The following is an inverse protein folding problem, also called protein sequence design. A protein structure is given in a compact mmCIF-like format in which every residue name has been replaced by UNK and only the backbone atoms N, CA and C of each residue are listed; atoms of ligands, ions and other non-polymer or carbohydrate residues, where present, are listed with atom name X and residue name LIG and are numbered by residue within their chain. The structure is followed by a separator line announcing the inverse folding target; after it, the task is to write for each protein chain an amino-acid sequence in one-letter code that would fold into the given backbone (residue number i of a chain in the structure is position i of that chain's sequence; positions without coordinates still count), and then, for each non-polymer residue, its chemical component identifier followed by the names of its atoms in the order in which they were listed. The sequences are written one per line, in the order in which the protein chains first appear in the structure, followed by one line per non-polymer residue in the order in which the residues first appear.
data_IF_332351175924
#
_entry.id   IF_332351175924
#
_cell.length_a   1.000
_cell.length_b   1.000
_cell.length_c   1.000
_cell.angle_alpha   90.00
_cell.angle_beta   90.00
_cell.angle_gamma   90.00
#
_symmetry.space_group_name_H-M   'P 1'
#
loop_
_entity.id
_entity.type
_entity.pdbx_description
1 polymer ?
#
# COMPACT_ATOMS: atom_id res chain seq x y z
N UNK A 1 60.77 4.94 -1.58
CA UNK A 1 60.16 6.40 -1.24
C UNK A 1 59.46 7.16 -2.27
N UNK A 2 60.08 7.40 -3.70
CA UNK A 2 59.06 7.86 -4.72
C UNK A 2 57.81 7.10 -5.28
N UNK A 3 58.42 6.34 -5.72
CA UNK A 3 56.93 5.07 -6.09
C UNK A 3 56.18 5.12 -5.26
N UNK A 4 56.06 5.29 -4.34
CA UNK A 4 54.97 4.66 -3.21
C UNK A 4 54.31 6.36 -3.60
N UNK A 5 54.51 7.71 -3.12
CA UNK A 5 53.59 8.28 -3.38
C UNK A 5 53.10 8.83 -4.78
N UNK A 6 53.98 8.48 -5.45
CA UNK A 6 53.12 8.31 -7.07
C UNK A 6 51.76 7.77 -6.90
N UNK A 7 52.28 5.97 -6.48
CA UNK A 7 50.50 5.49 -6.02
C UNK A 7 49.70 5.92 -5.42
N UNK A 8 49.93 6.39 -4.25
CA UNK A 8 49.30 7.32 -3.06
C UNK A 8 48.39 8.40 -4.04
N UNK A 9 49.16 9.07 -5.00
CA UNK A 9 48.81 9.68 -5.25
C UNK A 9 47.59 10.08 -6.76
N UNK A 10 47.90 8.38 -7.45
CA UNK A 10 46.93 8.14 -8.37
C UNK A 10 45.94 7.39 -7.58
N UNK A 11 45.70 6.52 -6.38
CA UNK A 11 44.81 6.35 -5.72
C UNK A 11 43.62 7.77 -5.11
N UNK A 12 44.44 8.38 -4.79
CA UNK A 12 43.74 9.41 -4.24
C UNK A 12 42.95 10.27 -5.55
N UNK A 13 43.10 10.23 -6.62
CA UNK A 13 42.69 11.45 -7.90
C UNK A 13 41.36 10.20 -8.50
N UNK A 14 41.93 8.80 -8.20
CA UNK A 14 40.61 7.71 -9.17
C UNK A 14 39.61 7.83 -7.67
N UNK A 15 39.96 7.58 -6.44
CA UNK A 15 38.68 7.73 -5.36
C UNK A 15 38.26 8.95 -5.26
N UNK A 16 38.53 10.34 -5.28
CA UNK A 16 38.06 11.63 -5.90
C UNK A 16 37.31 11.91 -7.33
N UNK A 17 37.81 11.09 -8.18
CA UNK A 17 36.64 10.86 -9.68
C UNK A 17 35.27 10.06 -9.29
N UNK A 18 35.58 9.04 -8.05
CA UNK A 18 34.80 7.99 -7.87
C UNK A 18 33.37 8.70 -7.04
N UNK A 19 33.81 9.41 -6.45
CA UNK A 19 33.16 10.25 -5.05
C UNK A 19 32.30 11.23 -6.07
N UNK A 20 33.16 12.12 -7.01
CA UNK A 20 32.14 13.64 -7.45
C UNK A 20 31.27 12.31 -8.47
N UNK A 21 31.56 11.80 -9.22
CA UNK A 21 30.69 11.04 -10.00
C UNK A 21 29.46 9.80 -8.92
N UNK A 22 29.36 9.17 -7.71
CA UNK A 22 28.65 8.97 -6.87
C UNK A 22 27.91 10.25 -6.50
N UNK A 23 28.31 11.44 -6.67
CA UNK A 23 27.59 12.75 -6.07
C UNK A 23 26.40 13.26 -7.27
N UNK A 24 27.06 13.21 -8.20
CA UNK A 24 26.82 13.46 -9.72
C UNK A 24 25.18 12.50 -9.65
N UNK A 25 25.48 11.15 -9.69
CA UNK A 25 24.17 10.00 -9.69
C UNK A 25 23.24 10.09 -8.60
N UNK A 26 23.61 10.86 -7.55
CA UNK A 26 22.94 10.87 -6.45
C UNK A 26 22.06 12.19 -6.98
N UNK A 27 23.10 13.00 -7.33
CA UNK A 27 21.75 14.55 -7.78
C UNK A 27 21.24 13.97 -8.87
N UNK A 28 21.23 13.27 -9.87
CA UNK A 28 20.43 12.61 -10.63
C UNK A 28 19.33 11.98 -10.55
N UNK A 29 19.37 11.18 -9.38
CA UNK A 29 18.09 10.43 -8.94
C UNK A 29 17.31 11.16 -7.94
N UNK A 30 18.11 11.88 -7.29
CA UNK A 30 17.10 13.14 -6.52
C UNK A 30 16.44 13.69 -7.40
N UNK A 31 16.41 14.45 -8.23
CA UNK A 31 15.74 14.91 -9.39
C UNK A 31 14.83 13.96 -9.65
N UNK A 32 14.74 13.08 -10.50
CA UNK A 32 14.04 11.92 -10.86
C UNK A 32 13.01 11.55 -9.37
N UNK A 33 13.04 11.29 -8.64
CA UNK A 33 12.42 11.21 -7.52
C UNK A 33 11.34 12.33 -7.23
N UNK A 34 11.52 13.33 -7.32
CA UNK A 34 11.30 14.51 -7.33
C UNK A 34 9.92 14.91 -8.57
N UNK A 35 10.35 14.76 -9.69
CA UNK A 35 9.62 14.76 -10.38
C UNK A 35 8.57 13.26 -10.57
N UNK A 36 8.69 12.03 -9.79
CA UNK A 36 7.49 10.59 -9.68
C UNK A 36 7.16 11.57 -8.56
N UNK A 37 7.05 12.39 -7.43
CA UNK A 37 6.46 13.03 -6.61
C UNK A 37 5.77 13.86 -6.84
N UNK A 38 5.86 14.70 -7.78
CA UNK A 38 5.04 15.66 -8.65
C UNK A 38 3.83 14.87 -8.80
N UNK A 39 4.71 14.46 -10.08
CA UNK A 39 3.09 13.12 -10.69
C UNK A 39 2.29 12.46 -10.27
N UNK A 40 2.99 11.89 -8.71
CA UNK A 40 2.14 10.86 -7.76
C UNK A 40 1.28 12.23 -7.39
N UNK A 41 1.73 13.15 -6.85
CA UNK A 41 0.58 14.36 -6.21
C UNK A 41 -0.19 14.45 -7.39
N UNK A 42 -0.15 14.78 -8.12
CA UNK A 42 -1.16 15.12 -9.85
C UNK A 42 -1.98 14.01 -9.69
N UNK A 43 -1.96 12.99 -9.58
CA UNK A 43 -2.73 11.92 -9.85
C UNK A 43 -3.62 11.37 -8.58
N UNK A 44 -3.22 11.81 -7.34
CA UNK A 44 -3.45 11.67 -6.26
C UNK A 44 -4.53 12.53 -6.20
N UNK A 45 -4.35 13.99 -6.77
CA UNK A 45 -5.61 15.06 -6.42
C UNK A 45 -6.34 14.73 -7.34
N UNK A 46 -6.10 13.93 -8.48
CA UNK A 46 -6.87 13.29 -9.90
C UNK A 46 -8.06 12.69 -9.20
N UNK A 47 -7.74 11.53 -8.34
CA UNK A 47 -8.24 10.36 -7.42
C UNK A 47 -9.51 11.09 -7.00
N UNK A 48 -8.65 11.37 -5.57
CA UNK A 48 -9.83 12.69 -4.90
C UNK A 48 -10.87 12.98 -5.15
N UNK A 49 -10.44 13.84 -6.41
CA UNK A 49 -11.06 14.56 -7.18
C UNK A 49 -12.77 13.71 -7.67
N UNK A 50 -12.09 12.71 -8.52
CA UNK A 50 -12.88 11.55 -9.05
C UNK A 50 -13.93 11.06 -8.27
N UNK A 51 -13.11 10.65 -7.19
CA UNK A 51 -13.91 10.16 -6.27
C UNK A 51 -15.12 10.99 -5.15
N UNK A 52 -14.61 12.03 -5.01
CA UNK A 52 -15.54 13.14 -4.66
C UNK A 52 -16.45 13.24 -5.17
N UNK A 53 -16.46 13.49 -6.61
CA UNK A 53 -17.26 13.61 -7.61
C UNK A 53 -18.54 12.66 -7.70
N UNK A 54 -17.68 11.33 -7.69
CA UNK A 54 -18.42 9.86 -7.63
C UNK A 54 -19.90 10.03 -6.40
N UNK A 55 -18.66 10.41 -5.38
CA UNK A 55 -20.18 10.42 -4.05
C UNK A 55 -20.78 11.59 -4.18
N UNK A 56 -20.98 12.23 -4.82
CA UNK A 56 -21.71 13.49 -5.14
C UNK A 56 -22.86 13.27 -6.10
N UNK A 57 -22.47 12.39 -7.47
CA UNK A 57 -23.34 11.88 -8.00
C UNK A 57 -24.17 10.45 -7.55
N UNK A 58 -23.79 9.83 -6.87
CA UNK A 58 -24.33 9.06 -5.89
C UNK A 58 -25.59 9.22 -4.90
N UNK A 59 -25.48 10.33 -4.28
CA UNK A 59 -25.90 11.43 -3.50
C UNK A 59 -26.69 12.41 -4.23
N UNK A 60 -26.99 12.29 -5.43
CA UNK A 60 -27.96 12.89 -6.60
C UNK A 60 -28.83 12.54 -6.89
N UNK A 61 -28.38 10.90 -7.42
CA UNK A 61 -29.40 9.65 -7.68
C UNK A 61 -30.20 9.52 -6.63
N UNK A 62 -30.37 9.33 -5.47
CA UNK A 62 -31.06 9.57 -4.89
C UNK A 62 -32.83 10.46 -4.34
N UNK A 63 -32.07 11.95 -5.04
CA UNK A 63 -32.85 13.10 -4.90
C UNK A 63 -33.51 13.28 -6.36
N UNK A 64 -33.41 12.68 -7.17
CA UNK A 64 -34.17 12.67 -9.09
C UNK A 64 -35.07 11.88 -8.74
N UNK A 65 -35.36 10.18 -8.10
CA UNK A 65 -36.27 9.72 -7.88
C UNK A 65 -37.58 10.02 -7.61
N UNK A 66 -37.54 10.94 -6.74
CA UNK A 66 -38.93 11.59 -5.73
C UNK A 66 -39.88 12.07 -6.86
N UNK A 67 -39.91 12.75 -7.89
CA UNK A 67 -41.23 13.72 -8.35
C UNK A 67 -41.21 13.30 -9.94
N UNK A 68 -42.61 12.77 -9.59
CA UNK A 68 -43.72 12.54 -10.52
C UNK A 68 -44.45 11.22 -9.88
N UNK A 69 -45.58 11.54 -9.72
CA UNK A 69 -46.68 10.66 -9.37
C UNK A 69 -48.33 11.27 -8.64
N UNK A 70 -49.13 12.09 -9.72
CA UNK A 70 -50.11 12.59 -9.62
C UNK A 70 -51.00 12.17 -11.07
N UNK A 71 -51.71 11.19 -10.62
CA UNK A 71 -53.30 10.70 -12.06
C UNK A 71 -52.82 9.75 -12.63
N UNK A 72 -53.73 8.58 -12.20
CA UNK A 72 -54.40 7.72 -13.43
C UNK A 72 -55.48 8.42 -13.40
N UNK A 73 -55.95 7.80 -15.27
CA UNK A 73 -57.22 6.99 -15.60
C UNK A 73 -56.98 7.12 -17.21
N UNK A 74 -57.21 5.57 -17.83
CA UNK A 74 -57.28 5.48 -19.26
C UNK A 74 -58.63 6.23 -19.50
N UNK A 75 -58.42 6.08 -21.15
CA UNK A 75 -58.51 4.83 -21.97
C UNK A 75 -57.62 5.84 -23.49
N UNK A 76 -57.17 4.64 -24.43
CA UNK A 76 -57.12 5.10 -25.55
C UNK A 76 -57.70 6.01 -26.74
N UNK A 77 -57.52 6.19 -28.23
CA UNK A 77 -56.80 6.20 -29.10
C UNK A 77 -55.87 7.06 -30.09
N UNK A 78 -55.16 6.46 -30.83
CA UNK A 78 -54.89 7.12 -32.28
C UNK A 78 -53.89 8.29 -32.59
N UNK A 79 -53.07 8.72 -33.17
CA UNK A 79 -52.84 8.07 -34.67
C UNK A 79 -51.33 8.16 -34.81
N UNK A 80 -50.64 7.52 -35.86
CA UNK A 80 -49.78 7.87 -36.46
C UNK A 80 -48.96 9.04 -36.98
N UNK A 81 -47.51 8.82 -37.56
CA UNK A 81 -47.18 9.43 -38.07
C UNK A 81 -45.99 10.69 -37.31
N UNK A 82 -45.19 10.64 -37.52
CA UNK A 82 -43.93 10.04 -38.83
C UNK A 82 -42.70 10.96 -38.59
N UNK A 83 -41.77 11.29 -39.00
CA UNK A 83 -40.19 11.45 -39.46
C UNK A 83 -39.93 12.72 -38.78
N UNK A 84 -38.24 12.17 -38.06
CA UNK A 84 -36.75 12.93 -38.62
C UNK A 84 -36.65 14.19 -38.74
N UNK A 85 -35.73 14.59 -38.16
CA UNK A 85 -34.42 15.35 -38.34
C UNK A 85 -34.26 16.56 -37.82
N UNK A 86 -32.81 16.09 -37.32
CA UNK A 86 -31.92 17.43 -37.42
C UNK A 86 -31.96 18.68 -36.56
N UNK A 87 -30.65 18.60 -35.89
CA UNK A 87 -30.01 20.01 -35.18
C UNK A 87 -30.05 21.44 -36.39
N UNK A 88 -29.01 22.24 -35.91
CA UNK A 88 -28.05 22.59 -34.84
C UNK A 88 -28.08 23.73 -33.84
N UNK A 89 -27.51 23.84 -33.14
CA UNK A 89 -26.22 25.14 -32.92
C UNK A 89 -26.23 26.44 -32.35
N UNK A 90 -26.30 26.15 -31.02
CA UNK A 90 -25.25 27.35 -31.00
C UNK A 90 -25.58 28.79 -30.54
N UNK A 91 -25.65 29.29 -28.45
CA UNK A 91 -24.70 30.30 -28.67
C UNK A 91 -25.34 31.19 -28.05
N UNK A 92 -24.40 32.15 -26.77
CA UNK A 92 -24.57 33.08 -26.00
C UNK A 92 -25.86 32.99 -24.92
N UNK A 93 -25.76 33.45 -23.25
CA UNK A 93 -25.06 34.13 -22.99
C UNK A 93 -25.43 34.76 -22.04
N UNK A 94 -24.83 34.54 -20.55
CA UNK A 94 -24.63 35.79 -19.19
C UNK A 94 -25.65 36.05 -18.23
N UNK A 95 -24.87 36.17 -16.94
CA UNK A 95 -25.60 36.56 -16.20
C UNK A 95 -26.93 36.08 -15.45
N UNK A 96 -26.27 35.20 -14.25
CA UNK A 96 -26.19 36.19 -12.76
C UNK A 96 -27.42 37.05 -12.10
N UNK A 97 -28.00 36.31 -11.25
CA UNK A 97 -28.29 37.16 -9.93
C UNK A 97 -29.47 35.94 -9.58
N UNK A 98 -29.10 35.39 -8.15
CA UNK A 98 -29.45 35.63 -6.84
C UNK A 98 -30.52 34.99 -6.08
N UNK A 99 -30.88 33.96 -5.21
CA UNK A 99 -31.26 34.44 -3.62
C UNK A 99 -32.29 33.80 -3.92
N UNK A 100 -33.31 32.70 -3.08
CA UNK A 100 -33.02 32.36 -1.54
C UNK A 100 -34.09 31.81 -1.32
N UNK A 101 -34.11 30.74 -0.13
CA UNK A 101 -34.95 30.29 0.77
C UNK A 101 -35.80 29.70 0.43
N UNK A 102 -36.11 28.20 1.26
CA UNK A 102 -35.86 27.87 2.34
C UNK A 102 -36.70 26.60 2.91
N UNK A 103 -36.49 26.04 3.55
CA UNK A 103 -37.46 24.88 4.06
C UNK A 103 -38.31 23.62 3.98
N UNK A 104 -38.17 22.33 3.82
CA UNK A 104 -37.91 21.71 4.64
C UNK A 104 -39.30 21.57 5.56
N UNK A 105 -39.87 20.09 5.99
CA UNK A 105 -39.38 19.18 6.41
C UNK A 105 -40.09 17.49 6.42
N UNK A 106 -39.04 16.38 6.65
CA UNK A 106 -38.91 15.55 7.55
C UNK A 106 -40.51 14.49 7.38
N UNK A 107 -40.28 13.43 6.77
CA UNK A 107 -40.24 11.82 7.63
C UNK A 107 -41.14 11.15 7.63
N UNK A 108 -40.98 9.48 7.75
CA UNK A 108 -40.01 8.69 8.01
C UNK A 108 -40.92 7.64 7.53
N UNK A 109 -40.14 6.29 7.77
CA UNK A 109 -40.42 4.90 7.59
C UNK A 109 -41.65 4.47 7.19
N UNK A 110 -41.45 3.04 6.35
CA UNK A 110 -40.65 1.81 6.65
C UNK A 110 -40.42 0.69 5.82
N UNK A 111 -39.56 -0.23 5.63
CA UNK A 111 -39.65 -1.61 5.76
C UNK A 111 -40.39 -2.28 4.86
N UNK A 112 -40.13 -3.41 3.56
CA UNK A 112 -39.89 -4.63 3.62
C UNK A 112 -40.34 -4.92 2.10
N UNK A 113 -39.63 -6.01 0.96
CA UNK A 113 -39.48 -6.99 0.40
C UNK A 113 -39.30 -6.88 -1.17
N UNK A 114 -38.19 -7.73 -1.39
CA UNK A 114 -37.77 -8.56 -2.41
C UNK A 114 -38.64 -8.14 -3.81
N UNK A 115 -37.29 -8.45 -4.42
CA UNK A 115 -37.44 -8.48 -5.94
C UNK A 115 -35.95 -8.60 -6.78
N UNK A 116 -35.72 -9.94 -6.78
CA UNK A 116 -34.24 -10.16 -6.95
C UNK A 116 -34.44 -10.48 -8.80
N UNK A 117 -33.24 -10.06 -8.82
CA UNK A 117 -33.04 -9.98 -10.90
C UNK A 117 -31.45 -9.80 -11.07
N UNK A 118 -30.78 -11.07 -11.24
CA UNK A 118 -30.05 -10.90 -11.99
C UNK A 118 -29.01 -10.26 -12.93
N UNK A 119 -28.18 -9.82 -12.13
CA UNK A 119 -26.80 -9.18 -12.68
C UNK A 119 -26.23 -9.86 -13.14
N UNK A 120 -25.72 -9.53 -14.46
CA UNK A 120 -25.02 -10.48 -15.04
C UNK A 120 -22.91 -9.96 -15.43
N UNK A 121 -22.54 -10.48 -14.49
CA UNK A 121 -20.97 -10.30 -14.08
C UNK A 121 -19.88 -9.82 -15.10
N UNK A 122 -19.84 -8.63 -15.31
CA UNK A 122 -18.52 -8.38 -15.95
C UNK A 122 -17.55 -8.24 -15.70
N UNK A 123 -16.65 -9.30 -15.62
CA UNK A 123 -15.47 -9.99 -15.03
C UNK A 123 -13.86 -8.91 -15.26
N UNK A 124 -14.25 -7.96 -14.26
CA UNK A 124 -13.21 -7.08 -13.73
C UNK A 124 -11.85 -7.86 -14.14
N UNK A 125 -10.91 -6.82 -15.13
CA UNK A 125 -9.72 -7.39 -14.95
C UNK A 125 -8.98 -7.08 -13.14
N UNK A 126 -8.16 -8.50 -13.02
CA UNK A 126 -7.86 -8.93 -11.54
C UNK A 126 -6.66 -7.47 -11.83
N UNK A 127 -6.43 -6.81 -10.80
CA UNK A 127 -5.48 -5.73 -10.26
C UNK A 127 -4.69 -6.74 -10.23
N UNK A 128 -3.10 -7.30 -10.62
CA UNK A 128 -1.66 -8.27 -10.73
C UNK A 128 -0.73 -7.32 -9.77
N UNK A 129 -0.92 -8.33 -8.76
CA UNK A 129 0.11 -7.53 -7.26
C UNK A 129 1.36 -8.15 -7.49
N UNK A 130 2.71 -7.31 -8.10
CA UNK A 130 3.70 -7.12 -8.50
C UNK A 130 5.12 -7.88 -7.26
N UNK A 131 5.56 -8.56 -7.23
CA UNK A 131 6.50 -9.18 -6.24
C UNK A 131 7.91 -8.38 -7.13
N UNK A 132 8.47 -7.62 -5.36
CA UNK A 132 9.79 -7.65 -5.47
C UNK A 132 11.16 -8.64 -5.63
N UNK A 133 12.20 -8.42 -6.46
CA UNK A 133 13.00 -9.30 -6.37
C UNK A 133 13.69 -9.29 -4.44
N UNK A 134 14.09 -10.48 -4.27
CA UNK A 134 14.53 -10.53 -3.01
C UNK A 134 15.90 -11.78 -3.04
N UNK A 135 16.54 -11.47 -2.57
CA UNK A 135 17.72 -11.86 -2.13
C UNK A 135 17.57 -13.36 -1.27
N UNK A 136 17.94 -14.15 -1.92
CA UNK A 136 18.24 -15.78 -1.36
C UNK A 136 19.56 -16.05 -0.91
N UNK A 137 19.01 -17.30 -0.28
CA UNK A 137 20.83 -17.97 0.13
C UNK A 137 21.04 -19.18 -0.86
N UNK A 138 21.80 -19.97 -0.62
CA UNK A 138 22.42 -21.30 -1.73
C UNK A 138 21.49 -21.67 -1.40
N UNK A 139 20.42 -22.39 -0.69
CA UNK A 139 19.75 -23.17 -0.36
C UNK A 139 17.94 -22.68 -1.31
N UNK A 140 18.02 -21.28 -1.94
CA UNK A 140 16.87 -20.68 -2.57
C UNK A 140 16.05 -20.35 -0.87
N UNK A 141 16.29 -19.58 0.16
CA UNK A 141 15.79 -18.86 1.36
C UNK A 141 16.19 -17.80 0.98
N UNK A 142 15.04 -16.66 1.48
CA UNK A 142 14.71 -15.35 1.57
C UNK A 142 16.00 -15.43 2.84
N UNK A 143 16.71 -14.30 2.53
CA UNK A 143 17.76 -13.43 3.30
C UNK A 143 17.03 -13.03 3.75
N UNK A 144 17.27 -12.45 5.82
CA UNK A 144 16.66 -11.51 6.26
C UNK A 144 18.19 -10.92 6.67
N UNK A 145 17.38 -9.24 7.07
CA UNK A 145 15.84 -8.67 6.81
C UNK A 145 15.67 -8.57 5.27
N UNK A 146 14.21 -8.67 5.17
CA UNK A 146 13.76 -8.16 3.44
C UNK A 146 12.93 -6.87 4.03
N UNK A 147 13.98 -5.79 3.43
CA UNK A 147 13.35 -4.09 3.50
C UNK A 147 12.75 -4.20 2.31
N UNK A 148 11.54 -3.09 2.33
CA UNK A 148 10.64 -2.91 1.50
C UNK A 148 10.41 -1.28 2.15
N UNK A 149 11.38 0.08 1.23
CA UNK A 149 10.93 0.87 1.28
C UNK A 149 11.12 1.06 3.30
N UNK A 150 10.08 1.83 4.08
CA UNK A 150 10.52 2.02 5.93
C UNK A 150 10.14 0.50 6.23
N UNK A 151 9.76 -0.31 6.00
CA UNK A 151 9.44 -1.53 6.76
C UNK A 151 10.61 -2.86 6.29
N UNK A 152 11.12 -3.28 7.42
CA UNK A 152 11.51 -4.44 7.86
C UNK A 152 11.56 -5.44 7.79
N UNK A 153 11.50 -6.70 7.19
CA UNK A 153 10.91 -7.51 8.08
C UNK A 153 11.39 -8.46 7.87
N UNK A 154 11.72 -9.24 9.47
CA UNK A 154 12.65 -10.19 10.24
C UNK A 154 11.99 -11.90 10.15
N UNK A 155 11.37 -12.34 10.21
CA UNK A 155 10.81 -13.43 10.11
C UNK A 155 9.16 -13.40 9.31
N UNK A 156 9.30 -14.33 8.96
CA UNK A 156 7.68 -14.34 8.34
C UNK A 156 6.83 -15.33 9.22
N UNK A 157 7.48 -16.14 10.35
CA UNK A 157 6.70 -16.68 10.95
C UNK A 157 6.40 -18.15 10.73
N UNK A 158 5.59 -18.97 11.16
CA UNK A 158 4.85 -20.63 11.11
C UNK A 158 3.49 -20.22 10.65
N UNK A 159 2.97 -20.95 9.37
CA UNK A 159 1.60 -20.78 9.40
C UNK A 159 1.12 -21.99 10.30
N UNK A 160 -0.17 -21.68 11.10
CA UNK A 160 -0.96 -22.07 11.40
C UNK A 160 -2.04 -22.84 10.86
N UNK A 161 -1.97 -23.91 10.61
CA UNK A 161 -2.72 -24.89 10.03
C UNK A 161 -3.89 -25.83 10.65
N UNK A 162 -3.87 -26.11 12.07
CA UNK A 162 -4.67 -26.85 12.98
C UNK A 162 -5.73 -25.65 13.18
N UNK A 163 -5.79 -24.69 13.17
CA UNK A 163 -6.60 -23.49 14.09
C UNK A 163 -7.00 -22.47 12.86
N UNK A 164 -9.10 -22.26 12.45
CA UNK A 164 -8.82 -21.80 11.54
C UNK A 164 -9.08 -20.02 11.61
N UNK A 165 -8.66 -19.71 13.43
CA UNK A 165 -8.61 -18.42 13.48
C UNK A 165 -7.52 -17.42 12.84
N UNK A 166 -6.21 -18.20 12.05
CA UNK A 166 -4.96 -17.88 11.85
C UNK A 166 -5.15 -17.61 10.41
N UNK A 167 -6.45 -17.84 9.90
CA UNK A 167 -6.25 -16.88 7.63
C UNK A 167 -7.43 -16.19 7.57
N UNK A 168 -7.94 -15.82 6.97
CA UNK A 168 -9.03 -15.60 6.19
C UNK A 168 -9.12 -16.41 4.51
N UNK A 169 -9.77 -15.79 4.20
CA UNK A 169 -10.03 -16.21 2.66
C UNK A 169 -8.60 -15.61 1.61
N UNK A 170 -8.47 -14.77 1.89
CA UNK A 170 -7.71 -13.44 1.15
C UNK A 170 -5.60 -13.81 1.96
N UNK A 171 -5.49 -14.17 3.48
CA UNK A 171 -4.96 -13.45 4.37
C UNK A 171 -4.59 -14.60 5.50
N UNK A 172 -3.22 -14.37 5.33
CA UNK A 172 -2.74 -15.94 6.73
C UNK A 172 -1.91 -14.76 8.01
N UNK A 173 -1.81 -15.67 8.89
CA UNK A 173 -1.66 -14.92 10.07
C UNK A 173 -0.30 -15.55 10.61
N UNK A 174 0.67 -15.45 10.06
CA UNK A 174 1.56 -16.75 10.84
C UNK A 174 2.31 -15.68 12.07
N UNK A 175 2.33 -17.12 13.03
CA UNK A 175 2.86 -17.08 14.73
C UNK A 175 4.34 -16.76 14.16
N UNK A 176 4.92 -15.52 14.86
CA UNK A 176 6.40 -15.65 15.20
C UNK A 176 6.61 -14.85 13.90
N UNK A 177 5.41 -14.27 12.81
CA UNK A 177 5.71 -13.16 12.17
C UNK A 177 6.53 -11.78 12.91
N UNK A 178 7.72 -11.20 12.38
CA UNK A 178 8.42 -9.90 13.17
C UNK A 178 8.59 -8.96 11.98
N UNK A 179 8.42 -7.68 11.90
CA UNK A 179 8.60 -6.34 11.08
C UNK A 179 8.85 -5.76 12.16
N UNK A 180 9.82 -4.78 11.43
CA UNK A 180 9.84 -3.20 12.29
C UNK A 180 9.61 -2.11 10.99
N UNK A 181 8.76 -1.15 11.17
CA UNK A 181 8.23 -0.25 10.51
C UNK A 181 9.29 1.31 11.19
N UNK A 182 9.81 2.56 10.68
CA UNK A 182 9.83 3.40 11.12
C UNK A 182 8.21 4.48 10.75
N UNK A 183 8.23 4.91 12.16
CA UNK A 183 6.82 5.79 12.29
C UNK A 183 6.99 6.84 13.28
N UNK A 184 5.82 8.30 13.70
CA UNK A 184 5.62 9.19 14.63
C UNK A 184 5.83 8.68 16.10
N UNK A 185 6.90 8.82 17.31
CA UNK A 185 7.12 8.47 18.08
C UNK A 185 5.71 8.95 18.96
N UNK A 186 5.64 8.10 19.91
CA UNK A 186 4.68 8.45 21.31
C UNK A 186 5.19 9.24 22.22
N UNK A 187 5.98 9.30 22.23
CA UNK A 187 6.92 10.31 23.14
C UNK A 187 7.30 11.81 22.51
N UNK A 188 7.60 11.52 21.26
CA UNK A 188 8.15 13.00 21.29
C UNK A 188 7.37 12.98 19.19
N UNK A 189 6.43 13.43 19.49
CA UNK A 189 5.67 13.53 18.41
C UNK A 189 6.24 14.10 16.68
N UNK A 190 7.46 15.18 17.16
CA UNK A 190 8.20 15.97 16.25
C UNK A 190 9.28 14.36 15.62
N UNK A 191 9.68 13.43 15.80
CA UNK A 191 10.81 12.70 15.81
C UNK A 191 9.56 11.47 15.04
N UNK A 192 10.94 10.47 14.93
CA UNK A 192 10.23 9.53 14.34
C UNK A 192 11.07 8.16 15.28
N UNK A 193 10.23 6.93 15.23
CA UNK A 193 10.81 6.40 16.01
C UNK A 193 10.90 4.67 15.56
N UNK A 194 11.03 3.59 16.02
CA UNK A 194 11.37 2.09 15.38
C UNK A 194 9.82 1.62 15.84
N UNK A 195 9.13 1.15 15.41
CA UNK A 195 8.06 0.02 16.00
C UNK A 195 8.37 -1.21 15.27
N UNK A 196 8.27 -2.15 16.64
CA UNK A 196 8.57 -3.68 16.08
C UNK A 196 7.00 -4.06 16.10
N UNK A 197 6.22 -4.70 14.89
CA UNK A 197 5.04 -5.65 15.22
C UNK A 197 5.52 -7.44 15.10
N UNK A 198 4.50 -7.47 15.98
CA UNK A 198 4.38 -9.32 15.53
C UNK A 198 3.14 -9.53 15.79
N UNK A 199 3.00 -11.05 15.42
CA UNK A 199 2.00 -11.80 15.38
C UNK A 199 2.15 -13.21 16.12
N UNK A 200 1.90 -13.05 17.30
CA UNK A 200 1.79 -14.39 18.59
C UNK A 200 0.81 -15.31 18.35
N UNK A 201 1.07 -16.45 19.24
CA UNK A 201 0.11 -17.30 19.35
C UNK A 201 -0.87 -16.96 20.28
N UNK A 202 -2.40 -16.41 20.24
CA UNK A 202 -3.36 -15.75 21.13
C UNK A 202 -4.25 -17.43 21.51
N UNK A 203 -3.91 -18.60 21.22
CA UNK A 203 -5.01 -19.45 21.27
C UNK A 203 -5.74 -19.79 20.30
N UNK A 204 -7.01 -19.32 20.29
CA UNK A 204 -8.09 -19.71 19.28
C UNK A 204 -7.86 -18.47 17.92
N UNK A 205 -7.22 -17.25 18.48
CA UNK A 205 -6.73 -16.58 17.20
C UNK A 205 -5.68 -15.80 17.21
N UNK A 206 -5.16 -15.27 16.00
CA UNK A 206 -3.85 -14.47 16.55
C UNK A 206 -4.18 -13.30 17.39
N UNK A 207 -2.89 -12.76 18.08
CA UNK A 207 -2.39 -11.73 18.92
C UNK A 207 -1.53 -10.80 18.08
N UNK A 208 -1.96 -9.54 17.67
CA UNK A 208 -0.98 -8.62 16.97
C UNK A 208 -0.67 -7.46 18.23
N UNK A 209 0.80 -7.26 18.04
CA UNK A 209 1.46 -6.59 18.97
C UNK A 209 2.45 -5.19 18.54
N UNK A 210 2.17 -4.23 18.54
CA UNK A 210 3.35 -3.13 18.38
C UNK A 210 4.22 -2.66 19.45
N UNK A 211 5.71 -2.99 19.19
CA UNK A 211 6.03 -2.54 20.62
C UNK A 211 7.07 -1.30 19.94
N UNK A 212 6.74 -0.07 20.48
CA UNK A 212 8.07 0.86 20.45
C UNK A 212 9.21 0.74 20.94
N UNK A 213 10.01 1.29 20.34
CA UNK A 213 12.03 1.60 20.77
C UNK A 213 11.79 2.75 21.64
N UNK A 214 11.09 3.65 21.82
CA UNK A 214 10.60 4.92 22.94
C UNK A 214 10.65 4.28 23.90
N UNK A 215 9.36 3.39 24.33
CA UNK A 215 8.72 2.36 25.31
C UNK A 215 8.83 1.46 25.24
N UNK A 216 9.95 0.79 25.79
CA UNK A 216 10.01 -0.87 25.63
C UNK A 216 9.66 -1.08 27.19
N UNK A 217 8.82 -2.67 26.89
CA UNK A 217 7.97 -2.87 28.18
C UNK A 217 6.22 -2.76 28.38
N UNK A 218 6.02 -1.53 27.24
CA UNK A 218 4.42 -1.18 27.12
C UNK A 218 3.58 -1.55 25.84
N UNK A 219 3.96 -2.69 25.17
CA UNK A 219 3.11 -3.03 23.62
C UNK A 219 2.40 -2.69 23.72
N UNK A 220 1.34 -2.57 22.53
CA UNK A 220 0.19 -2.30 22.47
C UNK A 220 -0.26 -3.80 21.65
N UNK A 221 -1.08 -4.76 22.31
CA UNK A 221 -2.01 -6.11 21.79
C UNK A 221 -3.23 -6.27 21.78
N UNK A 222 -3.47 -6.76 20.72
CA UNK A 222 -5.10 -6.47 20.20
C UNK A 222 -5.33 -7.94 19.35
N UNK A 223 -6.38 -7.89 18.85
CA UNK A 223 -6.84 -9.42 18.40
C UNK A 223 -7.29 -9.25 17.03
N UNK A 224 -6.35 -7.35 16.41
CA UNK A 224 -6.69 -7.29 15.16
C UNK A 224 -5.50 -6.46 14.56
N UNK A 225 -4.62 -6.54 13.62
CA UNK A 225 -3.66 -5.22 13.22
C UNK A 225 -4.49 -3.77 13.08
N UNK A 226 -5.74 -3.75 12.50
CA UNK A 226 -6.18 -2.40 12.57
C UNK A 226 -6.46 -1.91 14.53
N UNK A 227 -7.04 -2.68 15.44
CA UNK A 227 -7.01 -1.91 16.17
C UNK A 227 -5.81 -1.65 17.19
N UNK A 228 -4.89 -2.60 16.78
CA UNK A 228 -3.06 -1.81 17.37
C UNK A 228 -3.06 -0.47 16.94
N UNK A 229 -2.83 -1.00 15.04
CA UNK A 229 -2.48 0.64 14.60
C UNK A 229 -3.68 2.13 15.07
N UNK A 230 -5.16 1.66 15.02
CA UNK A 230 -5.74 2.72 16.10
C UNK A 230 -5.61 3.17 17.13
N UNK A 231 -5.24 2.24 17.88
CA UNK A 231 -4.77 2.93 19.44
C UNK A 231 -3.22 3.79 19.04
N UNK A 232 -2.32 3.46 18.61
CA UNK A 232 -1.53 3.60 18.24
C UNK A 232 -1.65 4.68 17.83
N UNK A 233 -2.02 5.18 16.78
CA UNK A 233 -2.42 6.68 16.27
C UNK A 233 -3.09 7.17 17.26
N UNK A 234 -3.91 6.75 18.07
CA UNK A 234 -4.59 7.51 18.99
C UNK A 234 -3.79 7.94 20.10
N UNK A 235 -3.01 7.06 20.70
CA UNK A 235 -1.57 7.31 21.40
C UNK A 235 -1.10 8.93 20.92
N UNK A 236 -0.71 9.01 19.62
CA UNK A 236 0.27 9.65 18.80
C UNK A 236 -0.31 11.07 18.88
N UNK A 237 -1.66 10.90 18.66
CA UNK A 237 -2.75 11.79 18.21
C UNK A 237 -2.67 13.24 19.90
N UNK A 238 -2.81 11.83 21.21
CA UNK A 238 -2.82 12.47 22.19
C UNK A 238 -1.60 13.09 22.28
N UNK A 239 -0.60 12.75 22.00
CA UNK A 239 0.71 13.46 22.01
C UNK A 239 1.03 14.68 21.53
N UNK A 240 0.46 14.58 20.17
CA UNK A 240 0.62 15.89 19.22
C UNK A 240 0.01 17.04 20.36
N UNK A 241 -1.23 16.97 21.05
CA UNK A 241 -2.30 17.41 20.84
C UNK A 241 -3.84 17.46 20.23
N UNK A 242 -4.19 17.13 18.88
CA UNK A 242 -4.54 16.54 17.95
C UNK A 242 -5.59 15.77 18.06
N UNK A 243 -7.16 16.30 17.94
CA UNK A 243 -7.87 14.47 17.73
C UNK A 243 -8.29 14.42 16.00
N UNK A 244 -7.12 13.91 15.58
CA UNK A 244 -7.92 13.58 14.29
C UNK A 244 -7.78 12.12 14.00
N UNK A 245 -9.51 11.97 13.43
CA UNK A 245 -9.98 10.61 13.42
C UNK A 245 -9.42 9.90 12.11
N UNK A 246 -8.69 9.13 12.26
CA UNK A 246 -8.68 8.27 10.94
C UNK A 246 -9.81 6.97 10.56
N UNK A 247 -10.02 7.45 9.57
CA UNK A 247 -11.46 6.62 8.89
C UNK A 247 -10.74 5.55 8.42
N UNK A 248 -9.14 5.66 7.37
CA UNK A 248 -9.22 4.39 6.82
C UNK A 248 -7.68 4.16 7.81
N UNK A 249 -7.88 3.28 8.83
CA UNK A 249 -6.67 2.47 9.04
C UNK A 249 -6.53 1.38 8.53
N UNK A 250 -5.29 1.22 8.19
CA UNK A 250 -4.84 0.01 7.25
C UNK A 250 -3.74 -0.82 8.40
N UNK A 251 -3.85 -1.31 9.01
CA UNK A 251 -3.11 -2.11 10.35
C UNK A 251 -2.77 -3.08 9.44
N UNK A 252 -2.94 -4.12 8.75
CA UNK A 252 -2.60 -4.90 8.18
C UNK A 252 -1.14 -4.44 7.36
N UNK A 253 -1.21 -3.38 6.55
CA UNK A 253 -0.56 -2.54 5.70
C UNK A 253 0.85 -2.16 6.69
N UNK A 254 0.72 -1.54 8.06
CA UNK A 254 1.35 -1.17 8.81
C UNK A 254 2.34 -2.56 9.44
N UNK A 255 1.62 -3.74 9.71
CA UNK A 255 2.71 -4.39 9.25
C UNK A 255 3.52 -5.44 8.92
N UNK A 256 2.86 -4.66 7.28
CA UNK A 256 4.10 -5.32 6.56
C UNK A 256 3.09 -6.37 5.48
N UNK A 257 2.33 -7.23 6.38
CA UNK A 257 1.78 -8.37 6.11
C UNK A 257 1.11 -8.76 4.56
N UNK A 258 0.14 -6.99 4.17
CA UNK A 258 -0.38 -7.31 2.99
C UNK A 258 0.66 -6.69 1.49
N UNK A 259 2.42 -6.56 2.19
CA UNK A 259 2.94 -6.80 1.07
C UNK A 259 3.44 -7.58 0.03
N UNK A 260 3.23 -7.66 -1.20
CA UNK A 260 2.54 -8.63 -2.01
C UNK A 260 3.90 -9.47 -2.06
N UNK A 261 5.51 -8.87 -2.11
CA UNK A 261 6.33 -10.13 -1.85
C UNK A 261 6.60 -11.11 -0.57
N UNK A 262 5.86 -10.19 1.14
CA UNK A 262 6.17 -11.08 1.65
C UNK A 262 4.45 -11.76 1.66
N UNK A 263 3.60 -11.49 1.07
CA UNK A 263 2.62 -12.34 1.03
C UNK A 263 2.78 -13.59 0.43
N UNK A 264 3.47 -13.27 -1.31
CA UNK A 264 4.16 -14.65 -1.73
C UNK A 264 4.61 -15.39 -0.88
N UNK A 265 5.59 -15.19 -0.32
CA UNK A 265 6.69 -15.67 0.60
C UNK A 265 5.90 -16.59 1.59
N UNK A 266 4.82 -16.16 2.38
CA UNK A 266 3.57 -16.87 3.80
C UNK A 266 3.19 -17.95 2.63
N UNK A 267 2.17 -17.56 1.60
CA UNK A 267 2.06 -18.56 0.97
C UNK A 267 2.58 -19.76 0.15
N UNK A 268 4.31 -19.30 -0.29
CA UNK A 268 5.08 -20.28 -0.59
C UNK A 268 5.32 -21.46 0.76
N UNK A 269 5.33 -20.72 2.08
CA UNK A 269 5.82 -21.83 2.87
C UNK A 269 5.28 -22.87 3.64
N UNK A 270 4.07 -22.83 3.77
CA UNK A 270 2.72 -23.79 3.83
C UNK A 270 1.24 -23.37 3.51
N UNK A 271 0.81 -23.97 2.59
CA UNK A 271 -1.51 -23.32 2.37
C UNK A 271 -1.60 -24.33 2.09
N UNK A 272 -1.08 -25.35 1.77
CA UNK A 272 -1.91 -26.81 0.99
C UNK A 272 -2.75 -27.31 2.29
N UNK A 273 -2.89 -27.17 3.19
CA UNK A 273 -3.78 -27.50 4.43
C UNK A 273 -4.44 -26.62 5.17
N UNK A 274 -4.81 -25.29 4.78
CA UNK A 274 -5.35 -24.36 4.85
C UNK A 274 -6.97 -24.27 4.22
N UNK A 275 -8.22 -24.97 5.28
CA UNK A 275 -9.34 -24.91 4.66
C UNK A 275 -9.68 -23.44 4.23
N UNK A 276 -10.47 -22.92 2.71
CA UNK A 276 -11.11 -21.92 2.16
C UNK A 276 -10.06 -20.89 2.03
N UNK A 277 -8.90 -20.93 2.16
CA UNK A 277 -7.79 -20.09 1.59
C UNK A 277 -7.34 -20.26 0.55
N UNK A 278 -7.74 -19.09 -0.32
CA UNK A 278 -7.67 -18.51 -2.10
C UNK A 278 -5.92 -18.01 -2.24
N UNK A 279 -4.98 -19.27 -2.70
CA UNK A 279 -4.33 -18.77 -3.18
C UNK A 279 -4.04 -17.55 -4.35
N UNK A 280 -3.35 -16.30 -3.70
CA UNK A 280 -2.99 -14.96 -4.36
C UNK A 280 -2.23 -15.56 -6.06
N UNK A 281 -2.20 -15.00 -6.99
CA UNK A 281 -1.29 -14.83 -7.79
C UNK A 281 -0.62 -13.78 -8.24
N UNK A 282 0.40 -13.56 -8.01
CA UNK A 282 1.65 -12.92 -8.09
C UNK A 282 2.67 -12.77 -9.57
N UNK A 283 3.25 -11.61 -9.89
CA UNK A 283 3.39 -11.74 -10.85
C UNK A 283 4.76 -10.84 -10.55
N UNK A 284 6.23 -11.53 -10.65
CA UNK A 284 7.61 -11.13 -10.80
C UNK A 284 7.51 -10.02 -11.20
N UNK A 285 7.93 -9.05 -10.80
CA UNK A 285 8.60 -7.79 -11.62
C UNK A 285 10.13 -8.20 -12.44
N UNK A 286 10.08 -8.20 -14.00
CA UNK A 286 10.88 -8.46 -14.61
C UNK A 286 12.19 -7.47 -14.69
N UNK A 287 12.22 -6.32 -13.03
CA UNK A 287 13.52 -5.32 -13.01
C UNK A 287 14.49 -6.14 -12.49
N UNK A 288 15.05 -7.22 -13.12
CA UNK A 288 16.60 -7.67 -13.32
C UNK A 288 17.06 -6.48 -14.48
N UNK A 289 17.53 -4.79 -13.72
CA UNK A 289 18.13 -4.47 -15.38
C UNK A 289 19.97 -5.32 -14.92
N UNK A 290 20.08 -6.12 -16.50
CA UNK A 290 20.90 -6.85 -16.71
C UNK A 290 22.48 -6.27 -16.28
N UNK A 291 22.48 -4.88 -15.60
CA UNK A 291 23.61 -4.70 -15.25
C UNK A 291 24.60 -4.66 -13.93
N UNK A 292 24.09 -5.77 -13.23
CA UNK A 292 24.71 -5.67 -11.95
C UNK A 292 24.90 -7.68 -12.11
N UNK A 293 24.81 -8.16 -13.17
CA UNK A 293 25.24 -9.38 -13.28
C UNK A 293 27.14 -9.81 -13.93
N UNK A 294 27.17 -8.28 -14.21
CA UNK A 294 28.29 -7.79 -14.91
C UNK A 294 29.34 -7.71 -14.11
N UNK A 295 28.83 -7.35 -12.39
CA UNK A 295 30.18 -7.32 -11.21
C UNK A 295 30.44 -8.43 -10.09
N UNK A 296 30.04 -9.99 -10.83
CA UNK A 296 30.79 -11.20 -9.58
C UNK A 296 31.22 -11.75 -10.78
N UNK A 297 32.15 -10.99 -11.80
CA UNK A 297 33.49 -11.55 -11.72
C UNK A 297 34.35 -11.53 -10.90
N UNK A 298 34.41 -12.18 -9.54
CA UNK A 298 36.08 -12.08 -9.30
C UNK A 298 36.85 -12.70 -10.02
N UNK A 299 37.68 -12.35 -10.51
CA UNK A 299 38.73 -12.88 -11.42
C UNK A 299 40.11 -12.57 -10.02
N UNK A 300 40.01 -13.46 -9.32
CA UNK A 300 41.24 -13.41 -8.56
C UNK A 300 42.50 -14.23 -8.66
N UNK A 301 42.81 -13.25 -9.68
CA UNK A 301 44.58 -13.79 -9.49
C UNK A 301 45.44 -11.99 -9.46
N UNK A 302 45.35 -11.70 -8.32
CA UNK A 302 46.54 -10.68 -7.98
C UNK A 302 47.15 -11.73 -6.95
N UNK A 303 48.08 -11.72 -7.33
CA UNK A 303 49.32 -12.48 -5.94
C UNK A 303 50.12 -11.69 -4.90
N UNK A 304 49.30 -10.50 -5.17
CA UNK A 304 50.49 -9.60 -4.15
C UNK A 304 49.16 -9.20 -2.47
N UNK A 305 48.17 -10.11 -2.55
CA UNK A 305 47.16 -10.06 -1.72
C UNK A 305 47.46 -11.43 -0.61
N UNK A 306 47.86 -12.57 -1.27
CA UNK A 306 48.09 -13.85 -0.36
C UNK A 306 49.48 -13.69 0.31
N UNK A 307 50.56 -12.65 0.49
CA UNK A 307 51.67 -12.83 1.06
C UNK A 307 51.20 -11.41 2.37
N UNK A 308 50.27 -10.54 2.33
CA UNK A 308 49.67 -9.65 3.35
C UNK A 308 49.11 -10.55 4.57
N UNK A 309 48.47 -11.84 4.15
CA UNK A 309 47.83 -12.93 5.32
C UNK A 309 48.54 -14.11 5.93
N UNK A 310 49.79 -14.50 5.06
CA UNK A 310 50.38 -15.71 5.68
C UNK A 310 51.81 -15.66 6.19
N UNK A 311 51.74 -14.56 6.66
CA UNK A 311 53.24 -14.03 7.01
C UNK A 311 53.34 -15.29 8.73
N UNK A 312 53.82 -16.14 8.60
CA UNK A 312 54.62 -16.57 9.37
C UNK A 312 56.02 -17.43 8.47
#
# INVERSE_FOLDING_TARGET
METDTKRYKLKYEKTKKMIKNFVFENAALCDEISELQEKYMIINEENKFLYSKLGALNSTQETASKSQSVRKNSPVPKTLSGAQKKAPAAKKSRTISTASVGSSPAGSENATKKGARKQTTARGKAVKKLVHPIKLDATGRPIFPIVVGNLSVYSLGDVITDRSGYHTEEMIFPVGFCSCRVYGSIMNPEQQCVYTCKIIDGGPQPLFEIASDDIPGSPIVRHSPNECLTVLQSKINKAVGVEVVSDNTKGSEFFGITVPTIQNLIQSSGTRKLPGYKPLKFERSIAFSKNQLASINFDSHDPVIRDFFMGV
#
